data_IF_932114250014
#
_entry.id   IF_932114250014
#
_cell.length_a   1.000
_cell.length_b   1.000
_cell.length_c   1.000
_cell.angle_alpha   90.00
_cell.angle_beta   90.00
_cell.angle_gamma   90.00
#
_symmetry.space_group_name_H-M   'P 1'
#
loop_
_entity.id
_entity.type
_entity.pdbx_description
1 polymer ?
#
# COMPACT_ATOMS: atom_id res chain seq x y z
N UNK A 1 -6.00 8.39 -16.26
CA UNK A 1 -5.16 7.87 -16.36
C UNK A 1 -5.24 6.20 -15.71
N UNK A 2 -4.20 5.42 -15.73
CA UNK A 2 -4.37 4.04 -15.13
C UNK A 2 -3.18 3.69 -14.26
N UNK A 3 -3.73 2.69 -13.38
CA UNK A 3 -2.73 2.72 -12.13
C UNK A 3 -1.66 2.05 -12.90
N UNK A 4 -1.52 1.20 -13.21
CA UNK A 4 0.27 0.66 -14.05
C UNK A 4 0.96 2.01 -14.52
N UNK A 5 0.21 2.68 -14.98
CA UNK A 5 1.60 4.10 -15.77
C UNK A 5 1.23 5.09 -14.55
N UNK A 6 0.71 5.38 -13.49
CA UNK A 6 1.07 5.77 -11.80
C UNK A 6 2.27 4.83 -11.60
N UNK A 7 2.06 3.56 -11.03
CA UNK A 7 3.19 2.62 -10.85
C UNK A 7 4.25 2.62 -11.67
N UNK A 8 4.18 2.64 -12.78
CA UNK A 8 5.52 2.59 -13.52
C UNK A 8 6.64 3.80 -13.31
N UNK A 9 5.76 5.11 -13.60
CA UNK A 9 6.29 6.59 -13.07
C UNK A 9 6.72 6.46 -11.74
N UNK A 10 6.20 5.44 -10.72
CA UNK A 10 6.46 6.21 -9.39
C UNK A 10 7.88 5.02 -8.92
N UNK A 11 8.31 3.47 -9.73
CA UNK A 11 8.94 2.58 -9.59
C UNK A 11 10.44 3.20 -10.17
N UNK A 12 10.61 4.29 -10.40
CA UNK A 12 11.78 5.09 -10.98
C UNK A 12 12.09 5.62 -9.62
N UNK A 13 11.47 6.23 -8.62
CA UNK A 13 11.64 6.86 -7.74
C UNK A 13 11.62 5.81 -6.39
N UNK A 14 11.80 5.04 -6.03
CA UNK A 14 11.96 3.90 -5.32
C UNK A 14 12.72 2.87 -5.52
N UNK A 15 13.45 2.33 -4.38
CA UNK A 15 14.27 1.35 -4.44
C UNK A 15 13.11 0.16 -4.12
N UNK A 16 12.04 0.59 -3.82
CA UNK A 16 11.25 -1.04 -3.91
C UNK A 16 9.82 -1.00 -5.29
N UNK A 17 9.43 -1.82 -5.27
CA UNK A 17 8.24 -2.07 -6.32
C UNK A 17 6.86 -1.71 -5.27
N UNK A 18 6.32 -0.69 -6.52
CA UNK A 18 4.86 0.15 -5.74
C UNK A 18 3.92 -1.23 -5.55
N UNK A 19 2.95 -1.33 -4.66
CA UNK A 19 1.96 -1.86 -4.02
C UNK A 19 0.66 -0.77 -4.66
N UNK A 20 0.02 -1.96 -5.58
CA UNK A 20 -1.29 -1.55 -5.99
C UNK A 20 -2.46 -2.04 -5.69
N UNK A 21 -3.40 -0.92 -5.42
CA UNK A 21 -4.83 -0.95 -5.05
C UNK A 21 -5.24 -0.86 -5.77
N UNK A 22 -6.43 -2.01 -6.07
CA UNK A 22 -6.97 -1.57 -7.31
C UNK A 22 -8.30 -1.15 -7.17
N UNK A 23 -8.94 -1.49 -5.78
CA UNK A 23 -10.28 -1.36 -5.17
C UNK A 23 -10.47 0.24 -4.84
N UNK A 24 -8.93 0.52 -4.08
CA UNK A 24 -9.11 2.29 -3.54
C UNK A 24 -8.44 3.07 -4.78
N UNK A 25 -7.93 2.03 -5.63
CA UNK A 25 -7.31 2.90 -6.45
C UNK A 25 -5.98 3.83 -5.99
N UNK A 26 -5.10 3.05 -5.03
CA UNK A 26 -4.29 3.59 -4.64
C UNK A 26 -2.47 3.23 -5.24
N UNK A 27 -1.83 3.58 -4.89
CA UNK A 27 -1.04 3.35 -5.45
C UNK A 27 0.02 3.56 -4.37
N UNK A 28 0.61 2.53 -3.10
CA UNK A 28 1.92 3.00 -2.23
C UNK A 28 3.08 2.77 -2.79
N UNK A 29 3.94 3.67 -2.28
CA UNK A 29 5.63 3.10 -2.41
C UNK A 29 6.35 3.83 -1.47
N UNK A 30 7.68 2.71 -0.72
CA UNK A 30 8.39 3.69 -0.48
C UNK A 30 9.17 4.43 -1.38
N UNK A 31 9.84 5.45 -0.07
CA UNK A 31 10.47 6.94 -0.70
C UNK A 31 11.35 7.08 0.11
N UNK A 32 12.68 7.34 0.06
CA UNK A 32 13.60 7.98 0.73
C UNK A 32 13.82 9.33 0.52
N UNK A 33 14.36 9.83 1.75
CA UNK A 33 14.18 11.77 1.67
C UNK A 33 12.84 12.35 1.98
N UNK A 34 12.02 11.48 2.48
CA UNK A 34 10.99 12.35 2.99
C UNK A 34 10.10 13.20 2.18
N UNK A 35 9.83 14.76 2.86
CA UNK A 35 9.09 15.30 1.93
C UNK A 35 9.56 15.91 0.77
N UNK A 36 10.72 16.22 0.14
CA UNK A 36 11.02 16.29 -0.72
C UNK A 36 10.96 16.09 -2.21
N UNK A 37 10.75 14.50 -1.93
CA UNK A 37 10.67 13.74 -3.02
C UNK A 37 8.89 13.77 -3.36
N UNK A 38 8.08 14.41 -2.57
CA UNK A 38 6.92 14.53 -3.23
C UNK A 38 6.90 15.79 -4.43
N UNK A 39 7.79 16.39 -5.13
CA UNK A 39 7.77 17.52 -5.96
C UNK A 39 8.60 16.45 -7.06
N UNK A 40 9.73 15.89 -6.74
CA UNK A 40 9.59 14.59 -7.82
C UNK A 40 8.81 13.85 -8.38
N UNK A 41 8.10 13.30 -7.41
CA UNK A 41 6.70 12.24 -7.61
C UNK A 41 6.05 13.59 -8.76
N UNK A 42 5.43 14.38 -8.14
CA UNK A 42 4.42 15.26 -8.63
C UNK A 42 4.83 15.08 -10.41
N UNK A 43 6.12 16.07 -10.56
CA UNK A 43 6.75 15.74 -11.91
C UNK A 43 6.62 14.54 -12.73
N UNK A 44 6.92 13.49 -11.82
CA UNK A 44 7.13 12.57 -12.57
C UNK A 44 5.97 11.61 -12.98
N UNK A 45 4.73 11.83 -12.22
CA UNK A 45 3.60 11.64 -12.90
C UNK A 45 2.51 12.59 -13.53
N UNK A 46 3.29 14.22 -13.46
CA UNK A 46 2.61 15.49 -14.68
C UNK A 46 3.91 14.71 -16.08
N UNK A 47 4.69 14.78 -15.89
CA UNK A 47 5.33 13.96 -17.52
C UNK A 47 5.03 12.71 -18.16
N UNK A 48 4.29 11.83 -16.90
CA UNK A 48 3.48 10.39 -17.18
C UNK A 48 1.77 10.49 -17.98
N UNK A 49 1.82 11.77 -17.87
CA UNK A 49 -0.33 12.54 -17.99
C UNK A 49 -0.60 11.86 -16.94
N UNK A 50 -0.20 11.26 -16.08
CA UNK A 50 -1.30 11.00 -14.67
C UNK A 50 -1.78 12.17 -13.77
N UNK A 51 -3.13 12.13 -14.06
CA UNK A 51 -3.88 12.90 -12.87
C UNK A 51 -4.02 12.91 -12.02
N UNK A 52 -3.32 13.69 -10.70
CA UNK A 52 -3.47 13.14 -9.39
C UNK A 52 -4.52 13.88 -8.54
N UNK A 53 -5.48 12.86 -7.94
CA UNK A 53 -6.17 13.50 -6.97
C UNK A 53 -5.90 14.26 -5.28
N UNK A 54 -5.08 12.81 -4.97
CA UNK A 54 -4.64 12.74 -3.74
C UNK A 54 -3.03 12.60 -3.71
N UNK A 55 -2.35 13.10 -2.52
CA UNK A 55 -0.95 12.91 -2.54
C UNK A 55 -0.96 12.70 -0.99
N UNK A 56 -0.23 11.51 -0.37
CA UNK A 56 -0.09 11.58 0.87
C UNK A 56 1.17 11.04 1.33
N UNK A 57 1.75 11.52 2.58
CA UNK A 57 3.32 11.05 2.77
C UNK A 57 3.18 10.51 4.73
N UNK A 58 3.32 9.22 4.56
CA UNK A 58 2.94 8.65 5.69
C UNK A 58 4.29 7.70 6.50
N UNK A 59 4.69 8.01 7.51
CA UNK A 59 5.86 7.66 8.24
C UNK A 59 5.81 6.05 8.60
N UNK A 60 6.57 5.01 8.22
CA UNK A 60 6.42 3.78 8.52
C UNK A 60 6.72 3.74 10.04
N UNK A 61 5.17 2.99 10.41
CA UNK A 61 5.48 2.28 12.20
C UNK A 61 6.41 1.14 11.92
N UNK A 62 6.94 0.88 13.48
CA UNK A 62 7.60 0.10 13.70
C UNK A 62 6.85 -1.50 13.12
N UNK A 63 5.54 -1.90 13.06
CA UNK A 63 4.66 -2.93 12.88
C UNK A 63 5.33 -2.55 11.33
N UNK A 64 4.99 -1.96 10.54
CA UNK A 64 5.19 -1.84 9.17
C UNK A 64 6.09 -2.61 8.53
N UNK A 65 7.58 -1.80 9.51
CA UNK A 65 8.72 -2.49 9.25
C UNK A 65 9.45 -3.38 9.72
N UNK A 66 8.93 -4.43 10.63
CA UNK A 66 8.65 -5.13 11.61
C UNK A 66 7.91 -6.30 10.17
N UNK A 67 6.51 -6.06 9.69
CA UNK A 67 5.93 -6.85 8.74
C UNK A 67 6.89 -6.72 7.67
N UNK A 68 7.57 -5.69 7.04
CA UNK A 68 8.52 -5.63 5.70
C UNK A 68 9.68 -6.62 5.87
N UNK A 69 10.53 -6.47 7.06
CA UNK A 69 11.12 -7.42 7.48
C UNK A 69 11.30 -8.88 7.72
N UNK A 70 9.73 -9.35 8.05
CA UNK A 70 9.16 -10.91 8.33
C UNK A 70 8.53 -11.26 7.22
N UNK A 71 8.40 -10.60 6.00
CA UNK A 71 8.04 -10.82 4.62
C UNK A 71 6.21 -10.95 4.67
N UNK A 72 5.68 -10.19 5.97
CA UNK A 72 4.09 -10.26 5.75
C UNK A 72 3.78 -8.53 5.56
N UNK A 73 3.24 -8.20 4.51
CA UNK A 73 2.79 -6.59 4.31
C UNK A 73 2.49 -6.22 5.50
N UNK A 74 1.92 -4.84 6.16
CA UNK A 74 1.24 -4.62 6.78
C UNK A 74 -0.12 -4.06 6.16
N UNK A 75 -0.05 -4.03 4.88
CA UNK A 75 -1.72 -3.76 3.92
C UNK A 75 -2.65 -5.06 4.12
N UNK A 76 -1.72 -6.26 4.68
CA UNK A 76 -2.81 -7.55 5.01
C UNK A 76 -3.78 -7.67 6.16
N UNK A 77 -2.80 -6.34 7.54
CA UNK A 77 -4.11 -6.57 8.30
C UNK A 77 -5.50 -5.35 8.84
N UNK A 78 -5.14 -4.48 7.58
CA UNK A 78 -6.23 -3.67 7.69
C UNK A 78 -7.86 -3.75 7.45
N UNK A 79 -7.74 -4.70 6.72
CA UNK A 79 -8.68 -5.62 6.06
C UNK A 79 -9.36 -6.55 6.98
N UNK A 80 -8.17 -7.34 8.01
CA UNK A 80 -8.77 -8.60 8.80
C UNK A 80 -9.52 -8.24 9.86
N UNK A 81 -9.28 -6.47 10.40
CA UNK A 81 -9.83 -5.63 11.33
C UNK A 81 -11.68 -5.44 11.43
N UNK A 82 -12.63 -5.87 10.08
CA UNK A 82 -13.52 -5.81 9.91
C UNK A 82 -14.61 -7.17 9.88
N UNK A 83 -14.20 -7.90 9.69
CA UNK A 83 -14.70 -9.38 9.87
C UNK A 83 -14.66 -10.11 11.03
N UNK A 84 -15.41 -9.88 11.55
CA UNK A 84 -16.72 -10.95 12.26
C UNK A 84 -16.23 -11.68 13.36
N UNK A 85 -15.88 -11.64 14.56
CA UNK A 85 -16.21 -12.26 15.76
C UNK A 85 -17.24 -12.91 16.08
N UNK A 86 -17.37 -14.25 15.11
CA UNK A 86 -18.43 -15.03 15.18
C UNK A 86 -18.31 -16.50 16.29
N UNK A 87 -18.85 -16.83 17.50
CA UNK A 87 -18.32 -17.80 18.49
C UNK A 87 -18.41 -19.02 17.37
N UNK A 88 -17.29 -19.71 18.35
CA UNK A 88 -17.68 -21.16 18.49
C UNK A 88 -19.32 -21.90 18.85
N UNK A 89 -19.59 -23.12 18.50
CA UNK A 89 -20.30 -23.98 18.98
C UNK A 89 -19.61 -25.32 18.18
N UNK A 90 -19.23 -26.27 19.16
CA UNK A 90 -18.71 -27.48 19.33
C UNK A 90 -20.06 -28.57 18.99
N UNK A 91 -19.70 -29.55 18.29
CA UNK A 91 -21.20 -30.90 18.33
C UNK A 91 -19.97 -31.82 18.42
N UNK A 92 -19.29 -32.46 19.02
CA UNK A 92 -19.04 -34.41 19.10
C UNK A 92 -20.49 -34.74 18.55
N UNK A 93 -20.33 -36.19 18.74
CA UNK A 93 -21.07 -37.43 18.68
C UNK A 93 -21.75 -37.61 17.37
N UNK A 94 -21.25 -38.65 16.23
CA UNK A 94 -21.53 -39.86 15.86
C UNK A 94 -23.10 -40.43 16.11
N UNK A 95 -22.84 -40.96 14.86
CA UNK A 95 -23.52 -41.79 14.31
C UNK A 95 -23.30 -42.64 12.74
#
# INVERSE_FOLDING_TARGET
ATLPAAAQALAALSESEPTIDEVDRRVTVPVSGGSTVLVDVVRGLDSAGVALEDLSLRRPTLDDVFLSLTGRTAEDEEDSATKGRGKSKKKEASA
#
